data_IF_598988766524
#
_entry.id   IF_598988766524
#
_cell.length_a   1.000
_cell.length_b   1.000
_cell.length_c   1.000
_cell.angle_alpha   90.00
_cell.angle_beta   90.00
_cell.angle_gamma   90.00
#
_symmetry.space_group_name_H-M   'P 1'
#
loop_
_entity.id
_entity.type
_entity.pdbx_description
1 polymer ?
#
# COMPACT_ATOMS: atom_id res chain seq x y z
N UNK A 1 3.29 28.24 17.39
CA UNK A 1 2.36 26.45 17.86
C UNK A 1 2.02 25.56 16.88
N UNK A 2 1.86 26.17 15.42
CA UNK A 2 1.66 25.38 14.41
C UNK A 2 3.05 24.54 13.53
N UNK A 3 3.94 24.84 13.69
CA UNK A 3 5.53 24.53 13.52
C UNK A 3 5.60 23.29 14.01
N UNK A 4 4.95 22.98 15.12
CA UNK A 4 5.91 22.17 16.39
C UNK A 4 4.97 20.74 15.94
N UNK A 5 3.91 20.44 15.85
CA UNK A 5 2.70 19.01 15.40
C UNK A 5 3.29 18.55 14.28
N UNK A 6 3.33 19.29 13.26
CA UNK A 6 4.25 18.55 11.81
C UNK A 6 5.91 18.23 12.23
N UNK A 7 6.67 18.82 13.02
CA UNK A 7 7.95 18.52 12.84
C UNK A 7 8.29 16.98 14.36
N UNK A 8 7.19 17.13 15.02
CA UNK A 8 6.91 15.63 16.00
C UNK A 8 6.13 14.14 15.15
N UNK A 9 6.01 14.24 14.08
CA UNK A 9 5.52 13.88 13.22
C UNK A 9 6.54 13.08 12.30
N UNK A 10 7.09 14.19 11.61
CA UNK A 10 8.83 13.93 10.45
C UNK A 10 9.44 13.57 11.59
N UNK A 11 10.25 14.05 12.73
CA UNK A 11 11.54 13.59 13.53
C UNK A 11 11.29 12.13 13.98
N UNK A 12 10.19 11.15 13.95
CA UNK A 12 10.11 9.76 13.64
C UNK A 12 10.18 9.34 12.83
N UNK A 13 10.25 9.85 11.72
CA UNK A 13 10.45 9.12 10.03
C UNK A 13 11.62 8.53 9.87
N UNK A 14 12.58 8.46 10.46
CA UNK A 14 13.84 7.04 10.35
C UNK A 14 14.02 6.33 10.81
N UNK A 15 12.74 5.82 10.87
CA UNK A 15 13.12 4.52 11.39
C UNK A 15 12.80 3.59 10.20
N UNK A 16 13.03 1.95 10.09
CA UNK A 16 13.07 1.32 9.08
C UNK A 16 11.14 1.00 9.36
N UNK A 17 10.38 0.89 8.14
CA UNK A 17 8.63 0.51 8.72
C UNK A 17 8.41 -0.26 9.49
N UNK A 18 9.35 -1.96 9.59
CA UNK A 18 9.39 -2.75 10.42
C UNK A 18 9.36 -2.22 12.22
N UNK A 19 9.90 -1.05 12.28
CA UNK A 19 10.02 -0.66 13.69
C UNK A 19 8.72 0.07 13.98
N UNK A 20 8.90 0.80 12.97
CA UNK A 20 7.06 1.57 13.58
C UNK A 20 6.07 0.33 13.27
N UNK A 21 5.70 -0.37 12.85
CA UNK A 21 4.73 -1.38 12.66
C UNK A 21 4.89 -2.51 13.78
N UNK A 22 5.70 -2.87 13.92
CA UNK A 22 6.13 -3.48 14.99
C UNK A 22 5.48 -2.91 16.48
N UNK A 23 4.89 -1.27 17.19
CA UNK A 23 4.56 -1.14 18.14
C UNK A 23 2.62 -0.92 17.49
N UNK A 24 2.47 -1.32 16.30
CA UNK A 24 0.30 -1.27 16.51
C UNK A 24 0.26 -2.65 16.61
N UNK A 25 -0.57 -2.63 17.88
CA UNK A 25 -1.27 -3.64 18.59
C UNK A 25 -2.59 -3.56 17.31
N UNK A 26 -3.00 -4.87 18.27
CA UNK A 26 -4.53 -4.96 17.10
C UNK A 26 -5.03 -4.25 17.75
N UNK A 27 -5.82 -4.04 16.82
CA UNK A 27 -7.13 -2.56 17.16
C UNK A 27 -8.20 -3.24 16.78
N UNK A 28 -9.35 -3.38 18.36
CA UNK A 28 -11.10 -3.56 17.88
C UNK A 28 -11.44 -3.13 16.76
N UNK A 29 -10.91 -1.49 16.01
CA UNK A 29 -11.87 -0.73 15.44
C UNK A 29 -11.23 -0.86 13.69
N UNK A 30 -9.94 -1.31 13.65
CA UNK A 30 -9.15 -1.41 12.37
C UNK A 30 -8.92 -2.51 11.85
N UNK A 31 -9.21 -3.88 12.86
CA UNK A 31 -8.36 -5.20 13.15
C UNK A 31 -7.00 -5.24 13.23
N UNK A 32 -6.27 -6.44 13.30
CA UNK A 32 -4.71 -6.73 12.77
C UNK A 32 -4.06 -6.48 11.60
N UNK A 33 -4.11 -5.85 10.54
CA UNK A 33 -3.33 -5.46 9.11
C UNK A 33 -2.39 -5.33 9.77
N UNK A 34 -1.97 -4.29 10.43
CA UNK A 34 -0.60 -3.60 10.62
C UNK A 34 0.23 -4.88 10.91
N UNK A 35 -0.65 -5.68 12.13
CA UNK A 35 0.82 -6.84 12.60
C UNK A 35 0.73 -7.66 11.72
N UNK A 36 -0.38 -8.03 10.19
CA UNK A 36 -0.13 -9.19 9.60
C UNK A 36 0.57 -8.41 8.93
N UNK A 37 1.25 -7.32 8.09
CA UNK A 37 2.27 -6.83 7.31
C UNK A 37 3.13 -7.24 7.95
N UNK A 38 3.43 -6.76 9.22
CA UNK A 38 4.87 -6.93 9.76
C UNK A 38 5.55 -8.81 9.84
N UNK A 39 4.43 -9.33 10.27
CA UNK A 39 4.58 -10.74 10.35
C UNK A 39 4.76 -11.82 8.87
N UNK A 40 3.82 -11.08 8.20
CA UNK A 40 3.45 -11.81 7.06
C UNK A 40 4.13 -11.60 5.59
N UNK A 41 4.57 -10.24 5.53
CA UNK A 41 4.96 -9.41 4.46
C UNK A 41 6.72 -9.02 4.92
N UNK A 42 6.95 -7.84 5.69
CA UNK A 42 8.30 -7.70 5.74
C UNK A 42 8.82 -8.64 6.12
N UNK A 43 9.01 -9.81 7.12
CA UNK A 43 9.41 -10.55 8.11
C UNK A 43 9.25 -11.91 6.31
N UNK A 44 9.00 -11.75 6.06
CA UNK A 44 9.11 -13.19 4.66
C UNK A 44 9.53 -12.74 3.71
N UNK A 45 9.21 -11.39 3.27
CA UNK A 45 9.55 -10.94 1.09
C UNK A 45 10.44 -10.27 1.63
N UNK A 46 11.42 -10.46 0.09
CA UNK A 46 12.46 -10.24 -0.20
C UNK A 46 12.29 -9.93 -1.43
N UNK A 47 11.86 -8.46 -1.89
CA UNK A 47 11.69 -8.41 -3.31
C UNK A 47 12.31 -8.09 -4.00
N UNK A 48 13.93 -8.29 -4.02
CA UNK A 48 15.15 -8.64 -4.85
C UNK A 48 15.38 -10.04 -5.27
N UNK A 49 15.30 -10.61 -4.18
CA UNK A 49 15.05 -12.39 -4.04
C UNK A 49 13.89 -12.86 -5.30
N UNK A 50 12.57 -12.20 -4.83
CA UNK A 50 11.31 -12.46 -5.59
C UNK A 50 11.27 -12.19 -7.07
N UNK A 51 12.12 -10.80 -7.47
CA UNK A 51 12.72 -10.81 -8.71
C UNK A 51 13.65 -11.51 -9.16
N UNK A 52 14.29 -12.34 -8.55
CA UNK A 52 15.27 -13.56 -9.30
C UNK A 52 16.93 -11.98 -9.39
N UNK A 53 16.65 -11.19 -8.77
CA UNK A 53 18.28 -10.31 -8.73
C UNK A 53 19.32 -11.21 -8.28
N UNK A 54 20.72 -11.17 -8.55
CA UNK A 54 21.72 -11.75 -8.25
C UNK A 54 22.00 -11.64 -6.97
N UNK A 55 21.94 -10.40 -6.17
CA UNK A 55 21.89 -9.75 -5.33
C UNK A 55 21.35 -8.23 -4.99
N UNK A 56 21.48 -8.02 -3.50
CA UNK A 56 20.47 -6.90 -3.01
C UNK A 56 21.54 -5.97 -3.73
N UNK A 57 23.05 -5.54 -4.18
CA UNK A 57 23.41 -4.72 -4.59
C UNK A 57 23.02 -4.54 -6.44
N UNK A 58 22.72 -5.75 -7.07
CA UNK A 58 22.29 -4.96 -8.32
C UNK A 58 20.99 -4.13 -8.49
N UNK A 59 19.97 -5.10 -7.67
CA UNK A 59 18.90 -4.49 -7.44
C UNK A 59 18.79 -2.88 -6.59
N UNK A 60 19.41 -2.60 -6.14
CA UNK A 60 20.08 -1.09 -5.13
C UNK A 60 20.40 -0.57 -6.89
N UNK A 61 21.77 -1.35 -7.34
CA UNK A 61 21.89 -0.55 -9.00
C UNK A 61 21.04 0.06 -9.46
N UNK A 62 19.77 -1.27 -9.87
CA UNK A 62 19.01 -1.27 -10.84
C UNK A 62 17.89 0.12 -10.32
N UNK A 63 17.39 0.45 -9.27
CA UNK A 63 17.03 1.71 -8.84
C UNK A 63 17.81 2.91 -9.16
N UNK A 64 19.09 2.87 -8.85
CA UNK A 64 19.81 4.36 -8.74
C UNK A 64 19.71 4.14 -10.67
N UNK A 65 19.77 3.87 -11.59
CA UNK A 65 19.81 3.72 -12.83
C UNK A 65 18.49 4.36 -12.89
N UNK A 66 17.54 4.68 -12.73
CA UNK A 66 15.99 5.33 -12.93
C UNK A 66 16.00 6.34 -12.16
N UNK A 67 16.62 6.46 -11.40
CA UNK A 67 16.50 7.79 -9.82
C UNK A 67 17.22 9.06 -10.12
N UNK A 68 16.81 10.18 -10.28
CA UNK A 68 16.99 11.31 -10.66
C UNK A 68 18.59 11.70 -9.52
N UNK A 69 19.40 12.06 -10.07
CA UNK A 69 20.96 12.54 -9.67
C UNK A 69 20.73 13.70 -8.36
N UNK A 70 19.31 14.41 -9.01
CA UNK A 70 19.33 15.80 -8.34
C UNK A 70 18.24 15.51 -7.47
N UNK A 71 17.74 14.69 -7.24
CA UNK A 71 16.34 14.13 -6.24
C UNK A 71 16.71 13.58 -5.18
N UNK A 72 17.97 12.39 -5.73
CA UNK A 72 18.31 11.70 -5.00
C UNK A 72 17.13 10.35 -4.88
N UNK A 73 15.72 10.24 -5.54
CA UNK A 73 14.67 9.09 -5.85
C UNK A 73 14.66 9.54 -6.79
N UNK A 74 13.11 8.82 -7.19
CA UNK A 74 12.61 8.40 -7.98
C UNK A 74 10.71 8.90 -7.56
N UNK A 75 10.41 9.57 -9.13
CA UNK A 75 8.83 9.62 -9.02
C UNK A 75 7.64 8.73 -9.65
N UNK A 76 6.41 9.27 -9.56
CA UNK A 76 5.79 8.53 -10.29
C UNK A 76 6.16 8.03 -11.64
N UNK A 77 6.57 8.42 -12.52
CA UNK A 77 6.77 8.24 -13.98
C UNK A 77 7.91 7.19 -14.30
N UNK A 78 9.33 7.68 -13.30
CA UNK A 78 10.28 6.20 -13.19
C UNK A 78 9.63 4.63 -12.53
N UNK A 79 9.06 5.26 -11.43
CA UNK A 79 8.43 4.27 -11.40
C UNK A 79 7.60 3.41 -11.93
N UNK A 80 6.66 4.07 -12.99
CA UNK A 80 5.58 3.62 -14.06
C UNK A 80 7.08 2.60 -15.05
N UNK A 81 8.28 3.47 -15.03
CA UNK A 81 9.24 2.77 -16.54
C UNK A 81 9.81 1.77 -15.55
N UNK A 82 10.08 1.51 -14.43
CA UNK A 82 10.61 0.51 -13.88
C UNK A 82 9.89 -0.98 -14.25
N UNK A 83 8.67 -0.63 -13.26
CA UNK A 83 7.20 -1.91 -13.26
C UNK A 83 7.42 -2.14 -14.65
N UNK A 84 6.93 -1.09 -15.67
CA UNK A 84 6.57 -1.96 -17.30
C UNK A 84 7.63 -2.10 -17.80
N UNK A 85 8.71 -1.91 -18.07
CA UNK A 85 10.66 -1.61 -18.71
C UNK A 85 11.14 -2.57 -18.18
N UNK A 86 11.69 -2.86 -16.84
CA UNK A 86 12.83 -3.31 -16.50
C UNK A 86 12.12 -5.01 -16.62
N UNK A 87 12.83 -6.04 -17.24
CA UNK A 87 12.18 -7.35 -17.88
C UNK A 87 12.11 -8.10 -16.42
N UNK A 88 12.71 -7.91 -15.29
CA UNK A 88 11.95 -8.75 -14.11
C UNK A 88 10.88 -8.75 -13.75
N UNK A 89 10.61 -7.60 -13.27
CA UNK A 89 9.88 -6.54 -12.60
C UNK A 89 8.28 -6.88 -13.95
N UNK A 90 8.64 -7.20 -14.72
CA UNK A 90 7.69 -6.50 -16.02
C UNK A 90 7.00 -8.43 -15.89
N UNK A 91 8.00 -9.22 -16.13
CA UNK A 91 8.06 -10.16 -16.61
C UNK A 91 7.16 -11.30 -15.29
N UNK A 92 7.42 -10.33 -13.64
CA UNK A 92 6.74 -11.46 -12.36
C UNK A 92 4.91 -10.82 -12.85
N UNK A 93 4.56 -9.55 -12.98
CA UNK A 93 3.22 -9.20 -12.75
C UNK A 93 2.57 -9.20 -13.84
N UNK A 94 3.26 -9.32 -15.15
CA UNK A 94 2.65 -9.15 -16.54
C UNK A 94 1.19 -8.80 -16.52
N UNK A 95 0.90 -7.49 -15.93
CA UNK A 95 0.29 -6.46 -16.32
C UNK A 95 0.69 -5.50 -16.95
N UNK A 96 0.00 -4.34 -17.01
CA UNK A 96 0.38 -2.96 -17.87
C UNK A 96 0.27 -1.83 -16.74
N UNK A 97 1.44 -1.23 -15.65
CA UNK A 97 0.72 -0.53 -14.90
C UNK A 97 0.18 1.38 -15.19
N UNK A 98 -0.58 1.49 -14.85
CA UNK A 98 -0.59 3.14 -15.23
C UNK A 98 -0.26 3.82 -14.57
N UNK A 99 0.14 4.68 -15.28
CA UNK A 99 1.16 6.50 -14.20
C UNK A 99 0.06 6.61 -13.47
N UNK A 100 -1.42 6.85 -13.50
CA UNK A 100 -1.94 6.82 -12.09
C UNK A 100 -2.14 5.85 -11.00
N UNK A 101 -1.90 4.86 -11.12
CA UNK A 101 -1.86 3.32 -10.02
C UNK A 101 -0.55 4.30 -9.38
N UNK A 102 0.63 4.49 -10.35
CA UNK A 102 1.92 4.48 -10.16
C UNK A 102 2.11 5.68 -8.99
N UNK A 103 1.14 6.55 -8.89
CA UNK A 103 1.35 7.86 -8.45
C UNK A 103 0.59 7.62 -7.00
N UNK A 104 -0.46 6.67 -6.96
CA UNK A 104 -1.13 6.59 -5.86
C UNK A 104 -0.16 5.68 -4.82
N UNK A 105 0.09 4.87 -5.89
CA UNK A 105 1.50 3.81 -4.85
C UNK A 105 2.61 4.83 -4.42
N UNK A 106 2.70 5.67 -5.37
CA UNK A 106 4.41 6.32 -4.28
C UNK A 106 3.42 7.23 -3.38
N UNK A 107 2.44 7.93 -3.20
CA UNK A 107 1.99 8.95 -2.59
C UNK A 107 1.50 7.68 -1.31
N UNK A 108 1.29 6.44 -1.08
CA UNK A 108 1.34 5.87 -0.01
C UNK A 108 2.66 5.83 0.49
N UNK A 109 3.37 5.54 -0.09
CA UNK A 109 4.85 5.36 0.66
C UNK A 109 5.87 6.71 1.28
N UNK A 110 5.47 8.19 0.31
CA UNK A 110 6.32 9.42 0.61
C UNK A 110 5.74 9.54 1.55
N UNK A 111 6.88 9.44 2.97
CA UNK A 111 6.55 10.08 4.27
C UNK A 111 7.08 11.48 4.22
N UNK A 112 8.12 11.66 3.72
CA UNK A 112 8.34 13.29 3.79
C UNK A 112 7.54 14.10 3.01
N UNK A 113 6.70 13.33 1.94
CA UNK A 113 5.72 14.41 1.44
C UNK A 113 6.56 15.41 0.61
N UNK A 114 7.45 14.66 -0.43
CA UNK A 114 8.71 15.99 -1.23
C UNK A 114 7.80 15.27 -2.60
N UNK A 115 7.05 14.41 -2.94
CA UNK A 115 6.97 13.52 -4.20
C UNK A 115 8.13 12.53 -4.92
N UNK A 116 9.18 12.31 -4.06
CA UNK A 116 9.78 12.02 -4.17
C UNK A 116 10.18 10.39 -3.78
N UNK A 117 10.07 9.20 -4.30
CA UNK A 117 10.11 8.19 -3.17
C UNK A 117 11.92 7.28 -3.30
N UNK A 118 12.36 7.68 -1.79
CA UNK A 118 13.56 6.79 -1.66
C UNK A 118 13.60 5.65 -1.95
N UNK A 119 15.16 4.82 -1.88
CA UNK A 119 15.02 3.17 -2.16
C UNK A 119 14.30 2.36 -1.03
N UNK A 120 14.86 3.34 0.36
CA UNK A 120 13.69 2.06 0.97
C UNK A 120 12.18 2.10 1.06
N UNK A 121 12.08 3.12 0.38
CA UNK A 121 10.47 3.06 0.50
C UNK A 121 9.88 2.32 -0.82
N UNK A 122 10.81 2.24 -2.22
CA UNK A 122 10.52 1.62 -2.98
C UNK A 122 10.87 0.08 -3.23
N UNK A 123 11.53 0.12 -2.24
CA UNK A 123 11.83 -1.55 -1.50
C UNK A 123 11.07 -2.07 -0.70
N UNK A 124 10.10 -1.24 0.02
CA UNK A 124 9.23 -1.39 0.87
C UNK A 124 8.02 -1.80 -0.09
N UNK A 125 7.72 -1.02 -1.05
CA UNK A 125 6.66 -1.12 -1.99
C UNK A 125 6.64 -2.08 -2.89
N UNK A 126 7.88 -2.87 -3.14
CA UNK A 126 7.70 -3.41 -4.26
C UNK A 126 7.71 -5.19 -3.32
N UNK A 127 8.05 -4.94 -1.91
CA UNK A 127 7.67 -6.00 -1.06
C UNK A 127 6.47 -5.93 -0.82
N UNK A 128 6.04 -4.93 -0.94
CA UNK A 128 4.05 -4.92 -0.25
C UNK A 128 3.58 -5.40 -2.04
N UNK A 129 3.57 -5.32 -3.17
CA UNK A 129 3.33 -5.67 -4.44
C UNK A 129 3.56 -7.02 -4.69
N UNK A 130 4.51 -7.40 -4.19
CA UNK A 130 4.93 -8.87 -4.56
C UNK A 130 3.70 -10.11 -3.35
N UNK A 131 3.65 -9.54 -2.04
CA UNK A 131 2.45 -10.06 -1.23
C UNK A 131 0.99 -10.17 -1.91
N UNK A 132 0.71 -8.69 -2.54
CA UNK A 132 -0.51 -8.30 -3.24
C UNK A 132 -0.57 -9.20 -4.21
N UNK A 133 0.21 -9.87 -4.99
CA UNK A 133 0.55 -10.62 -6.06
C UNK A 133 0.24 -12.00 -5.64
N UNK A 134 1.11 -12.49 -5.05
CA UNK A 134 0.79 -13.35 -4.63
C UNK A 134 -0.49 -13.91 -3.62
N UNK A 135 -1.10 -13.13 -3.20
CA UNK A 135 -2.52 -13.39 -2.78
C UNK A 135 -3.30 -13.23 -3.41
N UNK A 136 -2.94 -12.01 -4.53
CA UNK A 136 -4.02 -12.54 -5.61
C UNK A 136 -4.03 -13.31 -6.37
N UNK A 137 -2.95 -14.52 -7.00
CA UNK A 137 -2.59 -15.57 -7.36
C UNK A 137 -3.29 -16.68 -6.11
N UNK A 138 -3.20 -16.66 -4.90
CA UNK A 138 -4.02 -18.02 -4.12
C UNK A 138 -5.40 -17.79 -4.22
N UNK A 139 -6.04 -16.65 -4.54
CA UNK A 139 -7.45 -16.49 -4.34
C UNK A 139 -7.96 -16.50 -5.90
N UNK A 140 -7.24 -16.54 -6.99
CA UNK A 140 -7.52 -16.53 -8.31
C UNK A 140 -7.30 -18.08 -8.72
N UNK A 141 -7.94 -19.26 -8.22
CA UNK A 141 -7.55 -20.51 -8.31
C UNK A 141 -7.92 -21.01 -9.49
N UNK A 142 -8.92 -20.33 -9.87
CA UNK A 142 -9.50 -20.95 -11.50
C UNK A 142 -8.33 -20.17 -12.65
N UNK A 143 -7.33 -19.44 -12.51
CA UNK A 143 -6.11 -18.61 -13.34
C UNK A 143 -7.10 -17.52 -14.34
N UNK A 144 -8.50 -16.83 -13.70
CA UNK A 144 -9.20 -16.41 -14.46
C UNK A 144 -8.42 -14.63 -14.79
N UNK A 145 -7.30 -14.66 -14.35
CA UNK A 145 -6.88 -12.78 -13.58
C UNK A 145 -8.02 -12.06 -13.10
N UNK A 146 -9.00 -12.71 -12.07
CA UNK A 146 -10.15 -12.14 -11.61
C UNK A 146 -10.19 -12.95 -10.18
N UNK A 147 -10.71 -11.93 -9.23
CA UNK A 147 -11.06 -12.01 -8.05
C UNK A 147 -12.41 -11.67 -7.88
N UNK A 148 -13.19 -13.31 -7.47
CA UNK A 148 -15.00 -12.77 -7.63
C UNK A 148 -14.96 -11.82 -5.82
N UNK A 149 -16.29 -11.19 -5.90
CA UNK A 149 -16.88 -10.67 -4.52
C UNK A 149 -16.37 -11.14 -3.56
N UNK A 150 -17.12 -12.28 -3.07
CA UNK A 150 -17.06 -13.01 -2.04
C UNK A 150 -15.57 -13.63 -1.52
N UNK A 151 -14.99 -13.70 -2.55
CA UNK A 151 -13.08 -14.21 -2.35
C UNK A 151 -12.39 -12.85 -2.02
N UNK A 152 -12.46 -11.44 -2.35
CA UNK A 152 -12.06 -10.42 -2.23
C UNK A 152 -12.78 -9.99 -0.20
N UNK A 153 -14.07 -10.23 -0.20
CA UNK A 153 -14.63 -9.97 1.24
C UNK A 153 -13.59 -10.87 2.14
N UNK A 154 -13.36 -12.24 1.58
CA UNK A 154 -12.58 -13.28 2.09
C UNK A 154 -11.10 -12.50 2.60
N UNK A 155 -10.87 -12.24 1.51
CA UNK A 155 -9.24 -11.50 1.95
C UNK A 155 -8.88 -10.83 2.39
N UNK A 156 -9.78 -9.02 2.52
CA UNK A 156 -10.29 -8.23 3.43
C UNK A 156 -10.18 -8.24 4.66
N UNK A 157 -11.18 -9.60 5.32
CA UNK A 157 -11.81 -9.71 6.74
C UNK A 157 -10.74 -10.81 7.06
N UNK A 158 -10.33 -11.68 6.45
CA UNK A 158 -9.30 -13.01 7.12
C UNK A 158 -8.31 -13.01 6.81
N UNK A 159 -8.32 -13.12 5.44
CA UNK A 159 -6.73 -12.78 5.14
C UNK A 159 -5.39 -11.70 5.71
N UNK A 160 -6.42 -10.27 5.81
CA UNK A 160 -5.76 -9.51 5.55
C UNK A 160 -6.27 -8.43 7.14
N UNK A 161 -7.41 -9.40 7.87
CA UNK A 161 -7.65 -9.13 9.06
C UNK A 161 -8.20 -7.33 9.45
N UNK A 162 -8.45 -7.11 8.49
CA UNK A 162 -9.22 -5.45 8.53
C UNK A 162 -10.65 -5.85 9.05
N UNK A 163 -11.07 -5.07 9.98
CA UNK A 163 -12.31 -4.54 10.62
C UNK A 163 -13.22 -3.70 9.83
N UNK A 164 -14.34 -3.94 8.81
CA UNK A 164 -15.03 -2.99 8.34
C UNK A 164 -16.77 -3.32 8.29
N UNK A 165 -17.29 -2.45 8.49
CA UNK A 165 -18.32 -2.64 8.65
C UNK A 165 -19.19 -3.28 7.56
N UNK A 166 -20.00 -4.17 7.35
CA UNK A 166 -21.29 -4.68 5.75
C UNK A 166 -21.12 -3.25 4.51
N UNK A 167 -21.29 -2.31 5.54
CA UNK A 167 -21.73 -1.40 4.24
C UNK A 167 -20.49 -0.62 3.89
N UNK A 168 -19.70 -0.65 4.77
CA UNK A 168 -18.12 -0.33 3.86
C UNK A 168 -17.86 -1.35 2.69
N UNK A 169 -17.90 -2.31 3.29
CA UNK A 169 -16.96 -3.63 2.41
C UNK A 169 -18.09 -3.49 1.25
N UNK A 170 -19.45 -3.69 1.47
CA UNK A 170 -20.06 -3.23 -0.24
C UNK A 170 -19.88 -2.09 -1.23
N UNK A 171 -19.55 -0.64 -0.23
CA UNK A 171 -18.84 0.10 -1.27
C UNK A 171 -17.46 -0.24 -1.68
N UNK A 172 -16.98 -0.77 -1.09
CA UNK A 172 -15.71 -1.40 -1.65
C UNK A 172 -15.80 -2.27 -3.21
N UNK A 173 -16.62 -3.28 -2.42
CA UNK A 173 -16.47 -4.73 -3.56
C UNK A 173 -17.60 -3.50 -4.83
N UNK A 174 -18.07 -2.45 -4.63
CA UNK A 174 -19.14 -1.96 -6.17
C UNK A 174 -17.96 -0.54 -6.55
N UNK A 175 -17.16 -0.37 -5.71
CA UNK A 175 -16.23 0.92 -6.58
C UNK A 175 -15.28 -0.09 -7.06
N UNK A 176 -14.21 -0.93 -6.95
CA UNK A 176 -13.13 -1.31 -7.22
C UNK A 176 -13.46 -2.66 -8.48
N UNK A 177 -14.74 -3.33 -7.94
CA UNK A 177 -14.92 -4.37 -9.03
C UNK A 177 -15.59 -3.96 -9.90
N UNK A 178 -15.86 -4.84 -10.90
CA UNK A 178 -16.46 -4.55 -12.84
C UNK A 178 -18.02 -5.84 -12.39
N UNK A 179 -18.86 -4.95 -13.01
CA UNK A 179 -19.89 -5.78 -13.01
C UNK A 179 -20.31 -6.26 -14.15
N UNK A 180 -20.28 -7.70 -13.97
CA UNK A 180 -20.41 -8.40 -15.27
C UNK A 180 -22.08 -8.47 -15.94
N UNK A 181 -22.59 -8.67 -16.91
CA UNK A 181 -23.86 -9.15 -17.43
C UNK A 181 -24.45 -10.09 -17.29
N UNK A 182 -23.75 -11.24 -16.29
CA UNK A 182 -24.22 -12.44 -15.52
C UNK A 182 -24.26 -12.11 -14.09
N UNK A 183 -23.98 -10.85 -13.87
CA UNK A 183 -24.31 -10.61 -12.14
C UNK A 183 -23.38 -10.92 -11.19
N UNK A 184 -22.11 -11.15 -11.81
CA UNK A 184 -20.82 -11.36 -11.35
C UNK A 184 -20.19 -10.14 -11.20
N UNK A 185 -19.38 -9.87 -9.76
CA UNK A 185 -18.57 -8.94 -9.73
C UNK A 185 -17.30 -9.54 -9.37
N UNK A 186 -16.14 -9.00 -10.92
CA UNK A 186 -14.75 -9.33 -10.65
C UNK A 186 -13.93 -8.23 -10.29
N UNK A 187 -12.91 -8.49 -9.87
CA UNK A 187 -11.67 -7.79 -9.42
C UNK A 187 -10.54 -7.93 -10.53
N UNK A 188 -9.91 -6.92 -11.21
CA UNK A 188 -8.58 -7.52 -11.84
C UNK A 188 -7.72 -7.21 -11.13
N UNK A 189 -6.49 -7.28 -11.32
CA UNK A 189 -5.27 -6.95 -10.09
C UNK A 189 -4.86 -5.70 -9.96
N UNK A 190 -4.87 -4.86 -11.12
CA UNK A 190 -4.63 -3.58 -11.20
C UNK A 190 -5.97 -2.73 -9.82
N UNK A 191 -7.11 -3.27 -10.23
CA UNK A 191 -8.11 -2.80 -9.15
C UNK A 191 -7.81 -3.34 -7.75
N UNK A 192 -7.66 -4.44 -7.79
CA UNK A 192 -7.14 -5.35 -6.24
C UNK A 192 -5.74 -4.28 -5.79
N UNK A 193 -4.66 -4.22 -6.27
CA UNK A 193 -3.92 -3.13 -5.83
C UNK A 193 -4.20 -1.58 -5.68
N UNK A 194 -4.96 -0.99 -6.57
CA UNK A 194 -5.42 -0.08 -6.05
C UNK A 194 -6.69 0.19 -4.87
N UNK A 195 -7.18 -0.85 -4.54
CA UNK A 195 -8.04 -1.05 -3.02
C UNK A 195 -6.93 -1.04 -2.38
N UNK A 196 -5.57 -2.24 -2.59
CA UNK A 196 -4.80 -2.01 -1.19
C UNK A 196 -4.03 -1.12 -0.46
N UNK A 197 -3.57 -0.34 -1.68
CA UNK A 197 -3.06 0.54 -1.10
C UNK A 197 -3.72 2.13 -0.88
N UNK A 198 -4.98 2.41 -1.44
CA UNK A 198 -5.35 3.08 -0.92
C UNK A 198 -6.31 2.41 0.70
N UNK A 199 -6.71 1.63 0.82
CA UNK A 199 -6.78 0.86 2.03
C UNK A 199 -5.92 1.05 2.89
N UNK A 200 -4.53 0.92 2.94
CA UNK A 200 -3.65 0.76 3.58
C UNK A 200 -3.40 2.38 3.78
N UNK A 201 -3.24 3.31 2.95
CA UNK A 201 -3.14 4.42 3.28
C UNK A 201 -3.86 5.49 4.46
N UNK A 202 -5.40 4.94 3.81
CA UNK A 202 -6.50 5.55 4.59
C UNK A 202 -6.51 5.04 5.97
N UNK A 203 -6.14 3.87 5.97
CA UNK A 203 -6.60 3.04 7.65
C UNK A 203 -5.38 3.50 8.44
N UNK A 204 -3.86 3.91 7.79
CA UNK A 204 -2.68 4.04 8.65
C UNK A 204 -3.55 5.90 8.77
N UNK A 205 -3.64 6.69 8.10
CA UNK A 205 -4.10 8.20 8.21
C UNK A 205 -4.87 7.99 9.67
N UNK A 206 -6.09 7.61 9.11
CA UNK A 206 -7.29 7.51 10.40
C UNK A 206 -6.91 7.16 11.71
N UNK A 207 -6.06 5.92 11.47
CA UNK A 207 -5.55 5.48 13.07
C UNK A 207 -4.45 6.59 13.97
N UNK A 208 -3.31 7.55 12.64
CA UNK A 208 -2.74 7.88 13.66
C UNK A 208 -3.30 9.04 13.98
N UNK A 209 -4.26 9.35 13.38
CA UNK A 209 -5.40 10.75 14.01
C UNK A 209 -5.87 11.09 14.82
N UNK A 210 -6.43 9.59 15.27
CA UNK A 210 -7.66 8.72 16.30
C UNK A 210 -6.70 9.00 17.19
N UNK A 211 -5.37 7.88 17.34
CA UNK A 211 -4.64 8.14 18.23
C UNK A 211 -3.75 9.60 18.75
N UNK A 212 -3.90 10.14 17.41
CA UNK A 212 -3.07 12.09 18.17
C UNK A 212 -4.11 12.73 18.94
N UNK A 213 -5.51 12.44 18.70
CA UNK A 213 -6.62 13.33 19.10
C UNK A 213 -6.85 12.74 20.57
N UNK A 214 -6.62 11.24 20.76
CA UNK A 214 -6.61 10.51 21.72
C UNK A 214 -5.48 9.82 22.82
N UNK A 215 -4.54 10.63 23.17
CA UNK A 215 -3.69 10.41 23.63
C UNK A 215 -2.95 9.22 23.77
N UNK A 216 -2.57 8.70 22.62
CA UNK A 216 -2.14 7.61 22.32
C UNK A 216 -3.54 5.95 22.16
N UNK A 217 -4.75 6.54 22.42
CA UNK A 217 -5.69 5.55 22.69
C UNK A 217 -6.60 5.55 21.00
N UNK A 218 -6.85 4.32 20.67
CA UNK A 218 -7.79 4.27 20.22
C UNK A 218 -9.03 4.19 19.99
N UNK A 219 -10.52 4.77 19.53
CA UNK A 219 -11.68 5.43 19.80
C UNK A 219 -12.74 4.91 18.62
N UNK A 220 -12.13 4.85 17.38
CA UNK A 220 -12.53 4.59 16.01
C UNK A 220 -13.52 5.70 15.54
N UNK A 221 -12.76 6.67 16.20
CA UNK A 221 -13.50 8.22 15.39
C UNK A 221 -12.29 9.77 15.80
N UNK A 222 -12.53 10.13 14.72
CA UNK A 222 -11.29 11.60 14.42
C UNK A 222 -12.27 12.57 14.19
N UNK A 223 -12.03 13.89 14.17
CA UNK A 223 -12.39 15.43 14.30
C UNK A 223 -11.80 15.16 12.60
N UNK A 224 -12.44 15.89 11.73
CA UNK A 224 -11.47 16.70 10.80
C UNK A 224 -12.25 17.84 10.36
N UNK A 225 -10.90 19.13 10.40
CA UNK A 225 -11.28 20.22 9.86
C UNK A 225 -11.57 20.40 8.53
N UNK A 226 -11.91 20.95 7.45
CA UNK A 226 -11.89 20.78 5.76
C UNK A 226 -10.92 20.51 5.00
N UNK A 227 -9.82 21.56 5.45
CA UNK A 227 -8.35 21.64 4.99
C UNK A 227 -7.94 20.17 5.28
N UNK A 228 -7.93 19.60 6.79
CA UNK A 228 -7.51 18.26 7.24
C UNK A 228 -7.89 17.21 6.32
N UNK A 229 -9.19 16.76 6.05
CA UNK A 229 -9.75 16.10 5.54
C UNK A 229 -9.09 15.89 3.77
N UNK A 230 -9.20 17.06 3.28
CA UNK A 230 -8.78 17.33 1.91
C UNK A 230 -7.47 17.18 2.13
N UNK A 231 -6.70 17.51 2.86
CA UNK A 231 -4.91 16.61 2.72
C UNK A 231 -4.86 15.50 3.33
N UNK A 232 -5.78 15.17 3.97
CA UNK A 232 -6.15 13.34 4.05
C UNK A 232 -6.39 11.84 2.79
N UNK A 233 -7.80 13.15 1.96
CA UNK A 233 -8.18 12.16 1.02
C UNK A 233 -7.32 12.58 -0.46
N UNK A 234 -7.07 13.46 -0.85
CA UNK A 234 -6.25 14.15 -1.71
C UNK A 234 -4.99 13.93 -1.60
N UNK A 235 -4.29 13.00 -0.67
CA UNK A 235 -2.42 13.01 -0.82
C UNK A 235 -2.40 11.89 -1.37
N UNK A 236 -3.53 10.73 -1.77
CA UNK A 236 -3.62 9.75 -2.15
C UNK A 236 -4.14 9.74 -3.95
#
# INVERSE_FOLDING_TARGET
>A
MKKFLFHALASQAHGSYKQRMGSYQNSQYYGSYGQHMVQNVYSRINPWQSFQFRSENEFMSMFHHYSSPSLGGIQAHELCRILNEHPSIRNYYRITWSLELCRVMLAMMDRSRDGIMQYDEFSELLTCLVYWHRTFQDFDRNRSGYIEAHELHNIITNHFHYMLSPQAMTVLLKRYSRAMNDGRCLLAFDDFVNLSVRLRAYTESFRARDQYQHNGSETGTCQFTYDDFLQCTMSL
#
